data_IF_389228583428
#
_entry.id   IF_389228583428
#
_cell.length_a   1.000
_cell.length_b   1.000
_cell.length_c   1.000
_cell.angle_alpha   90.00
_cell.angle_beta   90.00
_cell.angle_gamma   90.00
#
_symmetry.space_group_name_H-M   'P 1'
#
loop_
_entity.id
_entity.type
_entity.pdbx_description
1 polymer ?
#
# COMPACT_ATOMS: atom_id res chain seq x y z
N UNK A 1 34.59 -9.85 12.80
CA UNK A 1 34.35 -8.68 11.96
C UNK A 1 32.82 -8.88 11.73
N UNK A 2 32.40 -7.49 12.26
CA UNK A 2 31.02 -7.05 11.92
C UNK A 2 30.17 -7.15 10.54
N UNK A 3 29.28 -8.05 10.55
CA UNK A 3 29.13 -8.00 8.96
C UNK A 3 28.44 -6.57 8.90
N UNK A 4 28.56 -6.11 8.02
CA UNK A 4 27.95 -4.59 7.19
C UNK A 4 26.39 -4.62 6.96
N UNK A 5 25.85 -4.35 7.43
CA UNK A 5 24.36 -4.01 6.85
C UNK A 5 24.08 -3.48 5.80
N UNK A 6 23.12 -4.29 4.64
CA UNK A 6 22.88 -3.56 3.76
C UNK A 6 22.09 -2.15 3.24
N UNK A 7 22.94 -1.59 2.79
CA UNK A 7 21.45 -0.30 2.38
C UNK A 7 20.11 -0.32 2.24
N UNK A 8 19.52 0.67 2.65
CA UNK A 8 18.18 0.47 2.39
C UNK A 8 17.93 0.11 0.39
N UNK A 9 17.02 -0.44 0.50
CA UNK A 9 16.59 -1.00 -0.92
C UNK A 9 17.39 -1.93 -1.65
N UNK A 10 18.54 -2.41 -0.87
CA UNK A 10 19.42 -3.86 -0.56
C UNK A 10 19.29 -5.13 -0.07
N UNK A 11 19.81 -5.99 -0.28
CA UNK A 11 19.79 -7.54 0.50
C UNK A 11 21.04 -8.15 0.74
N UNK A 12 21.40 -8.52 1.53
CA UNK A 12 22.84 -9.30 1.89
C UNK A 12 22.29 -10.87 0.92
N UNK A 13 23.23 -11.64 0.68
CA UNK A 13 23.40 -12.91 0.15
C UNK A 13 22.59 -13.73 0.59
N UNK A 14 22.65 -13.68 1.79
CA UNK A 14 21.32 -14.79 2.65
C UNK A 14 19.93 -14.49 2.22
N UNK A 15 19.87 -13.08 2.15
CA UNK A 15 18.22 -12.67 2.08
C UNK A 15 17.98 -12.72 0.92
N UNK A 16 18.78 -12.03 -0.36
CA UNK A 16 18.69 -12.45 -1.84
C UNK A 16 17.79 -13.85 -1.89
N UNK A 17 19.38 -14.79 -1.39
CA UNK A 17 18.84 -16.80 -1.51
C UNK A 17 17.56 -17.18 -1.14
N UNK A 18 17.09 -16.76 -0.12
CA UNK A 18 15.99 -16.56 0.90
C UNK A 18 14.89 -16.45 -0.09
N UNK A 19 14.59 -15.31 -0.66
CA UNK A 19 13.74 -14.63 -1.41
C UNK A 19 13.88 -15.58 -2.81
N UNK A 20 14.73 -15.97 -3.35
CA UNK A 20 14.86 -16.53 -4.44
C UNK A 20 14.53 -18.10 -4.06
N UNK A 21 14.03 -18.92 -3.31
CA UNK A 21 13.52 -20.32 -3.04
C UNK A 21 15.17 -20.70 -2.31
N UNK A 22 15.76 -19.89 -1.34
CA UNK A 22 17.32 -20.64 -0.95
C UNK A 22 18.36 -21.49 -2.26
N UNK A 23 18.13 -20.68 -3.12
CA UNK A 23 19.33 -20.87 -3.98
C UNK A 23 20.55 -21.33 -3.40
N UNK A 24 21.46 -21.99 -4.33
CA UNK A 24 22.89 -22.03 -3.54
C UNK A 24 23.85 -20.58 -4.26
N UNK A 25 24.83 -19.91 -3.45
CA UNK A 25 25.90 -19.31 -3.88
C UNK A 25 26.00 -19.22 -5.62
N UNK A 26 26.40 -20.13 -5.91
CA UNK A 26 26.48 -20.38 -7.44
C UNK A 26 25.33 -19.84 -8.25
N UNK A 27 24.43 -20.47 -7.90
CA UNK A 27 22.94 -19.67 -8.59
C UNK A 27 22.74 -18.40 -8.56
N UNK A 28 23.38 -17.82 -7.38
CA UNK A 28 22.78 -16.06 -6.98
C UNK A 28 24.08 -15.53 -7.93
N UNK A 29 25.41 -16.06 -8.03
CA UNK A 29 26.23 -15.75 -8.99
C UNK A 29 26.06 -15.26 -10.07
N UNK A 30 25.42 -15.88 -11.13
CA UNK A 30 24.89 -16.60 -12.58
C UNK A 30 23.93 -15.31 -12.91
N UNK A 31 23.08 -14.68 -11.99
CA UNK A 31 22.37 -14.08 -11.97
C UNK A 31 22.46 -12.85 -11.71
N UNK A 32 23.84 -12.64 -11.25
CA UNK A 32 24.15 -10.71 -11.44
C UNK A 32 25.34 -10.77 -12.53
N UNK A 33 24.86 -9.40 -12.89
CA UNK A 33 25.28 -8.20 -14.19
C UNK A 33 24.11 -7.10 -14.37
N UNK A 34 24.42 -6.65 -15.94
CA UNK A 34 23.31 -5.46 -15.78
C UNK A 34 22.45 -6.15 -17.03
N UNK A 35 20.85 -5.33 -17.01
CA UNK A 35 20.09 -5.97 -18.12
C UNK A 35 19.34 -6.52 -17.29
N UNK A 36 18.00 -7.34 -18.30
CA UNK A 36 16.66 -7.42 -17.97
C UNK A 36 17.34 -9.16 -17.67
N UNK A 37 16.28 -9.71 -16.09
CA UNK A 37 17.19 -10.63 -15.60
C UNK A 37 18.16 -11.19 -14.96
N UNK A 38 18.73 -9.88 -14.80
CA UNK A 38 20.13 -9.72 -13.82
C UNK A 38 19.87 -8.71 -12.83
N UNK A 39 20.27 -9.12 -11.18
CA UNK A 39 20.59 -9.09 -10.40
C UNK A 39 21.96 -8.18 -9.80
N UNK A 40 21.48 -6.28 -10.35
CA UNK A 40 22.16 -5.32 -9.34
C UNK A 40 22.85 -5.84 -8.31
N UNK A 41 24.74 -5.61 -8.50
CA UNK A 41 25.22 -5.93 -7.22
C UNK A 41 26.08 -4.83 -6.64
N UNK A 42 26.19 -4.18 -5.27
CA UNK A 42 26.96 -3.23 -5.12
C UNK A 42 28.02 -3.75 -4.24
N UNK A 43 28.95 -3.49 -4.75
CA UNK A 43 30.19 -3.78 -3.40
C UNK A 43 30.86 -2.56 -2.68
N UNK A 44 30.41 -2.27 -1.11
CA UNK A 44 30.95 -1.37 -0.60
C UNK A 44 32.74 -1.36 -1.03
N UNK A 45 33.34 -0.39 -0.67
CA UNK A 45 35.05 0.14 -0.51
C UNK A 45 35.38 -1.06 0.18
N UNK A 46 36.05 -1.89 -0.28
CA UNK A 46 36.94 -2.40 1.33
C UNK A 46 35.76 -3.85 1.61
N UNK A 47 34.88 -3.94 1.17
CA UNK A 47 34.13 -5.13 1.49
C UNK A 47 34.85 -6.36 0.26
N UNK A 48 34.59 -7.70 1.10
CA UNK A 48 34.30 -8.47 0.14
C UNK A 48 33.16 -9.23 -0.11
N UNK A 49 32.01 -8.45 0.62
CA UNK A 49 30.88 -9.23 0.39
C UNK A 49 29.79 -7.84 -0.33
N UNK A 50 29.23 -8.41 -1.25
CA UNK A 50 28.16 -7.82 -2.09
C UNK A 50 26.81 -7.39 -1.60
N UNK A 51 26.21 -6.66 -1.97
CA UNK A 51 24.75 -6.52 -1.38
C UNK A 51 23.83 -6.36 -2.67
N UNK A 52 22.69 -6.56 -2.90
CA UNK A 52 21.44 -7.48 -3.94
C UNK A 52 20.56 -6.44 -4.03
N UNK A 53 20.31 -6.20 -5.50
CA UNK A 53 19.41 -4.66 -4.87
C UNK A 53 18.09 -5.39 -4.93
N UNK A 54 17.21 -4.78 -4.01
CA UNK A 54 15.80 -6.03 -3.37
C UNK A 54 14.78 -5.90 -4.50
N UNK A 55 14.61 -4.89 -5.39
CA UNK A 55 13.77 -4.73 -6.53
C UNK A 55 14.10 -6.04 -7.63
N UNK A 56 15.58 -6.04 -8.16
CA UNK A 56 15.66 -7.37 -8.95
C UNK A 56 15.22 -8.54 -8.31
N UNK A 57 16.20 -8.76 -6.92
CA UNK A 57 15.69 -9.96 -6.54
C UNK A 57 13.89 -10.52 -6.74
N UNK A 58 13.47 -9.35 -6.54
CA UNK A 58 11.76 -9.89 -6.58
C UNK A 58 11.25 -9.60 -7.22
N UNK A 59 12.27 -9.13 -8.93
CA UNK A 59 11.25 -8.89 -10.65
C UNK A 59 11.59 -10.55 -10.71
N UNK A 60 13.13 -10.68 -10.13
CA UNK A 60 13.29 -12.74 -10.62
C UNK A 60 12.78 -13.11 -9.85
N UNK A 61 12.63 -13.33 -8.58
CA UNK A 61 11.34 -14.41 -7.91
C UNK A 61 10.24 -14.42 -8.45
N UNK A 62 9.48 -13.29 -8.92
CA UNK A 62 7.98 -13.33 -9.55
C UNK A 62 8.19 -14.22 -10.78
N UNK A 63 9.40 -13.64 -11.58
CA UNK A 63 9.39 -14.35 -13.09
C UNK A 63 9.95 -16.06 -12.37
N UNK A 64 10.84 -16.66 -11.61
CA UNK A 64 10.64 -17.99 -11.77
C UNK A 64 9.54 -18.91 -10.86
N UNK A 65 8.45 -17.74 -10.18
CA UNK A 65 7.11 -18.19 -9.83
C UNK A 65 6.32 -18.77 -10.55
N UNK A 66 6.44 -17.89 -11.62
CA UNK A 66 5.26 -17.67 -12.52
C UNK A 66 5.81 -18.94 -13.68
N UNK A 67 7.15 -19.41 -13.83
CA UNK A 67 7.31 -20.36 -14.87
C UNK A 67 7.32 -21.76 -13.83
N UNK A 68 7.28 -21.65 -12.87
CA UNK A 68 7.59 -22.83 -11.84
C UNK A 68 6.14 -23.32 -11.97
N UNK A 69 5.11 -22.37 -11.80
CA UNK A 69 3.39 -22.06 -12.23
C UNK A 69 2.84 -22.60 -13.26
N UNK A 70 3.55 -22.35 -14.17
CA UNK A 70 3.44 -22.09 -15.81
C UNK A 70 3.18 -23.45 -16.28
N UNK A 71 3.03 -25.21 -15.44
CA UNK A 71 2.73 -26.03 -15.00
C UNK A 71 1.66 -26.88 -13.97
N UNK A 72 1.01 -25.72 -13.27
CA UNK A 72 -0.03 -25.91 -12.35
C UNK A 72 -0.67 -24.54 -12.43
N UNK A 73 -2.03 -23.91 -13.13
CA UNK A 73 -2.63 -23.36 -12.92
C UNK A 73 -3.52 -23.90 -11.70
N UNK A 74 -2.79 -23.67 -10.79
CA UNK A 74 -3.83 -23.49 -9.11
C UNK A 74 -3.89 -21.99 -9.39
N UNK A 75 -5.24 -22.06 -9.35
CA UNK A 75 -6.11 -20.92 -8.70
C UNK A 75 -5.88 -20.14 -7.71
N UNK A 76 -4.53 -19.58 -7.30
CA UNK A 76 -4.48 -19.09 -6.36
C UNK A 76 -5.20 -17.36 -6.10
N UNK A 77 -6.31 -17.38 -5.61
CA UNK A 77 -7.16 -16.21 -4.82
C UNK A 77 -6.37 -15.33 -4.98
N UNK A 78 -6.95 -13.90 -5.34
CA UNK A 78 -6.45 -12.64 -5.33
C UNK A 78 -7.02 -12.42 -3.67
N UNK A 79 -5.40 -11.95 -3.17
CA UNK A 79 -5.86 -11.64 -1.57
C UNK A 79 -5.40 -10.20 -1.37
N UNK A 80 -6.11 -9.69 -0.78
CA UNK A 80 -6.33 -8.52 -0.05
C UNK A 80 -5.49 -8.65 1.63
N UNK A 81 -4.64 -8.31 1.87
CA UNK A 81 -3.92 -8.42 3.30
C UNK A 81 -2.78 -6.88 3.33
N UNK A 82 -2.86 -6.34 5.03
CA UNK A 82 -2.10 -5.69 5.62
C UNK A 82 -0.33 -5.63 4.66
N UNK A 83 -0.21 -4.71 4.45
CA UNK A 83 1.44 -4.69 3.86
C UNK A 83 2.59 -4.89 4.90
N UNK A 84 3.63 -5.39 4.59
CA UNK A 84 4.61 -5.92 5.39
C UNK A 84 5.53 -4.53 5.34
N UNK A 85 5.94 -3.81 5.97
CA UNK A 85 7.05 -2.28 6.12
C UNK A 85 8.32 -2.68 5.00
N UNK A 86 8.50 -4.15 4.82
CA UNK A 86 9.38 -4.38 3.77
C UNK A 86 9.53 -4.51 2.84
N UNK A 87 8.39 -4.62 2.40
CA UNK A 87 7.34 -4.96 0.71
C UNK A 87 7.00 -3.51 0.31
N UNK A 88 7.16 -2.13 1.26
CA UNK A 88 7.35 -0.90 0.44
C UNK A 88 8.38 -0.67 -0.48
N UNK A 89 9.48 -1.45 -0.48
CA UNK A 89 10.20 -1.19 -1.58
C UNK A 89 9.62 -1.92 -3.33
N UNK A 90 8.59 -2.92 -2.85
CA UNK A 90 7.89 -3.27 -3.93
C UNK A 90 6.68 -2.41 -3.94
N UNK A 91 6.46 -1.64 -3.25
CA UNK A 91 4.77 -0.75 -4.02
C UNK A 91 5.54 0.25 -4.29
N UNK A 92 6.92 1.21 -3.85
CA UNK A 92 7.74 2.48 -4.39
C UNK A 92 7.32 1.97 -5.88
N UNK A 93 7.85 0.78 -6.60
CA UNK A 93 7.76 0.72 -7.95
C UNK A 93 6.92 0.70 -8.84
N UNK A 94 5.48 0.46 -7.81
CA UNK A 94 4.33 0.25 -8.39
C UNK A 94 3.83 1.60 -8.60
N UNK A 95 4.02 2.85 -7.40
CA UNK A 95 3.50 3.99 -6.68
C UNK A 95 4.45 5.00 -8.16
N UNK A 96 5.45 4.50 -8.39
CA UNK A 96 5.96 5.38 -9.68
C UNK A 96 5.68 5.30 -10.68
N UNK A 97 5.15 3.61 -10.91
CA UNK A 97 4.78 3.92 -12.58
C UNK A 97 2.93 4.20 -12.40
N UNK A 98 2.22 4.30 -11.07
CA UNK A 98 1.25 4.50 -11.15
C UNK A 98 0.69 6.25 -11.66
N UNK A 99 1.97 7.28 -10.83
CA UNK A 99 1.84 8.82 -10.45
C UNK A 99 2.65 9.46 -10.80
N UNK A 100 3.81 8.50 -11.27
CA UNK A 100 5.25 9.63 -12.02
C UNK A 100 5.93 10.32 -10.90
N UNK A 101 5.83 9.31 -9.82
CA UNK A 101 6.93 9.94 -8.24
C UNK A 101 7.92 8.81 -8.20
N UNK A 102 8.45 9.37 -7.63
CA UNK A 102 9.78 8.38 -6.87
C UNK A 102 9.28 8.48 -5.32
N UNK A 103 8.51 7.60 -4.82
CA UNK A 103 8.28 7.10 -3.38
C UNK A 103 9.75 7.18 -2.38
N UNK A 104 9.56 8.10 -1.79
CA UNK A 104 10.47 8.31 -0.63
C UNK A 104 10.55 7.19 0.60
N UNK A 105 11.37 5.55 0.34
CA UNK A 105 11.18 4.48 1.19
C UNK A 105 11.28 4.66 2.55
N UNK A 106 12.37 5.37 2.89
CA UNK A 106 12.57 5.50 4.56
C UNK A 106 11.26 6.51 4.84
N UNK A 107 10.91 7.07 4.36
CA UNK A 107 9.59 8.03 5.25
C UNK A 107 8.62 7.33 5.20
N UNK A 108 8.27 6.52 4.29
CA UNK A 108 6.72 5.79 4.00
C UNK A 108 7.18 4.64 5.08
N UNK A 109 8.47 4.20 5.16
CA UNK A 109 8.55 2.86 6.15
C UNK A 109 8.48 4.01 7.74
N UNK A 110 8.74 4.63 7.94
CA UNK A 110 8.35 5.70 8.94
C UNK A 110 7.33 6.27 9.86
N UNK A 111 6.39 6.59 8.49
CA UNK A 111 4.87 6.27 8.33
C UNK A 111 4.26 5.02 8.84
N UNK A 112 4.90 4.02 8.59
CA UNK A 112 4.34 2.69 8.61
C UNK A 112 4.60 2.01 9.93
N UNK A 113 5.63 2.54 10.55
CA UNK A 113 6.39 2.33 12.01
C UNK A 113 5.42 3.10 12.99
N UNK A 114 5.24 4.03 12.50
CA UNK A 114 4.16 5.45 13.45
C UNK A 114 2.39 4.39 13.45
N UNK A 115 2.29 4.29 12.57
CA UNK A 115 0.87 3.42 12.45
C UNK A 115 0.94 2.10 11.36
N UNK A 116 1.16 1.18 11.90
CA UNK A 116 1.43 -0.47 10.92
C UNK A 116 0.20 -0.91 10.17
N UNK A 117 -1.24 -0.29 10.48
CA UNK A 117 -2.30 -0.22 9.94
C UNK A 117 -2.59 0.13 8.90
N UNK A 118 -1.73 1.20 8.37
CA UNK A 118 -2.48 2.61 7.14
C UNK A 118 -1.63 1.67 5.81
N UNK A 119 -1.51 0.77 5.91
CA UNK A 119 -0.90 0.01 4.15
C UNK A 119 -1.14 -0.99 4.04
N UNK A 120 -1.81 -1.00 2.77
CA UNK A 120 -2.32 -2.47 2.15
C UNK A 120 -2.10 -2.61 1.03
N UNK A 121 -2.24 -4.03 0.87
CA UNK A 121 -1.48 -4.67 -0.48
C UNK A 121 -2.79 -5.66 -1.31
N UNK A 122 -2.86 -5.89 -2.70
CA UNK A 122 -3.37 -6.97 -3.38
C UNK A 122 -2.64 -7.96 -3.66
N UNK A 123 -2.60 -9.16 -3.70
CA UNK A 123 -1.68 -9.73 -4.22
C UNK A 123 -2.21 -10.87 -5.15
N UNK A 124 -1.80 -11.30 -6.24
CA UNK A 124 -1.90 -12.60 -7.39
C UNK A 124 -1.17 -13.04 -7.30
N UNK A 125 -1.48 -14.60 -7.10
CA UNK A 125 -0.49 -15.51 -7.41
C UNK A 125 1.10 -15.75 -6.38
N UNK A 126 0.43 -14.62 -5.06
CA UNK A 126 1.72 -14.24 -4.22
C UNK A 126 2.18 -12.86 -4.50
N UNK A 127 2.07 -12.48 -6.01
CA UNK A 127 2.81 -11.14 -6.61
C UNK A 127 2.00 -9.66 -5.90
N UNK A 128 2.75 -8.70 -5.54
CA UNK A 128 2.08 -7.76 -5.35
C UNK A 128 1.72 -6.80 -6.62
N UNK A 129 0.02 -6.82 -6.84
CA UNK A 129 -0.38 -6.33 -7.79
C UNK A 129 -0.87 -4.83 -7.55
N UNK A 130 -1.12 -4.20 -6.24
CA UNK A 130 -1.87 -3.54 -5.91
C UNK A 130 -1.68 -3.10 -4.68
N UNK A 131 -2.04 -1.64 -4.53
CA UNK A 131 -1.33 -1.32 -2.80
C UNK A 131 -2.34 0.44 -2.75
N UNK A 132 -2.51 0.43 -1.36
CA UNK A 132 -3.37 1.57 -1.00
C UNK A 132 -3.34 1.80 -0.03
N UNK A 133 -3.54 2.92 1.00
CA UNK A 133 -3.20 3.44 2.11
C UNK A 133 -3.86 4.27 2.52
N UNK A 134 -4.74 3.87 4.24
CA UNK A 134 -5.60 5.12 4.52
C UNK A 134 -4.81 5.59 5.83
N UNK A 135 -4.81 6.53 5.41
CA UNK A 135 -3.72 7.61 6.36
C UNK A 135 -4.95 8.17 7.63
N UNK A 136 -4.61 8.01 8.98
CA UNK A 136 -5.69 8.80 9.72
C UNK A 136 -4.70 9.97 10.25
N UNK A 137 -5.64 11.03 10.30
CA UNK A 137 -5.42 12.52 10.55
C UNK A 137 -6.35 13.49 11.25
N UNK A 138 -6.04 14.57 11.72
CA UNK A 138 -7.04 15.62 11.93
C UNK A 138 -7.56 15.96 10.91
N UNK A 139 -8.82 16.37 10.49
CA UNK A 139 -9.56 17.03 9.36
C UNK A 139 -8.85 18.04 8.66
N UNK A 140 -8.49 18.94 9.85
CA UNK A 140 -7.56 20.34 9.53
C UNK A 140 -6.00 19.82 8.62
N UNK A 141 -6.06 19.00 9.10
CA UNK A 141 -4.59 18.20 8.46
C UNK A 141 -4.92 17.74 7.36
N UNK A 142 -5.78 17.03 6.96
CA UNK A 142 -6.24 17.28 5.56
C UNK A 142 -7.10 17.96 5.10
N UNK A 143 -7.24 18.80 5.18
CA UNK A 143 -7.73 19.86 4.45
C UNK A 143 -6.69 21.11 4.44
N UNK A 144 -5.60 20.92 4.97
CA UNK A 144 -4.41 21.22 4.11
C UNK A 144 -3.70 20.67 3.38
N UNK A 145 -3.54 19.84 3.22
CA UNK A 145 -3.43 18.75 2.00
C UNK A 145 -4.16 19.37 0.90
N UNK A 146 -5.19 19.56 0.66
CA UNK A 146 -6.16 19.37 -0.33
C UNK A 146 -5.87 20.33 -1.45
N UNK A 147 -5.64 21.78 -1.17
CA UNK A 147 -5.24 22.66 -1.95
C UNK A 147 -3.90 22.91 -2.81
N UNK A 148 -2.70 21.69 -2.20
CA UNK A 148 -1.66 21.58 -2.84
C UNK A 148 -1.30 20.78 -4.58
N UNK A 149 -1.13 21.11 -5.20
CA UNK A 149 -1.04 19.99 -6.60
C UNK A 149 -0.05 19.24 -6.17
N UNK A 150 0.94 19.36 -5.47
CA UNK A 150 1.78 17.92 -4.74
C UNK A 150 1.59 17.37 -3.01
N UNK A 151 0.84 16.47 -2.94
CA UNK A 151 0.89 16.49 -1.25
C UNK A 151 2.22 16.76 -0.78
N UNK A 152 1.76 17.28 0.33
CA UNK A 152 3.30 17.88 1.25
C UNK A 152 3.33 16.51 2.25
N UNK A 153 4.57 16.73 1.96
CA UNK A 153 5.30 15.58 3.21
C UNK A 153 3.81 15.44 4.44
N UNK A 154 3.81 14.18 4.64
CA UNK A 154 3.44 14.00 6.24
C UNK A 154 4.26 13.17 7.16
N UNK A 155 4.11 14.09 8.31
CA UNK A 155 5.84 13.50 9.11
C UNK A 155 5.06 12.48 10.09
N UNK A 156 5.96 11.45 10.46
CA UNK A 156 5.26 10.49 11.67
C UNK A 156 4.28 10.70 12.34
N UNK A 157 4.72 11.54 13.39
CA UNK A 157 3.77 12.14 14.38
C UNK A 157 2.52 12.57 14.12
N UNK A 158 2.38 13.18 12.98
CA UNK A 158 1.12 13.51 12.35
C UNK A 158 0.14 12.66 12.27
N UNK A 159 0.63 11.52 11.97
CA UNK A 159 -0.27 10.04 11.56
C UNK A 159 -0.56 9.82 13.08
N UNK A 160 -2.30 9.67 13.34
CA UNK A 160 -2.53 9.27 14.75
C UNK A 160 -3.24 8.07 14.93
N UNK A 161 -2.77 7.29 15.89
CA UNK A 161 -2.77 5.67 16.30
C UNK A 161 -4.26 5.23 15.61
N UNK A 162 -4.78 4.18 16.18
CA UNK A 162 -6.07 3.53 15.58
C UNK A 162 -6.26 2.82 16.85
N UNK A 163 -6.39 3.87 18.10
CA UNK A 163 -7.26 3.49 19.30
C UNK A 163 -8.45 3.67 19.57
N UNK A 164 -9.11 2.91 20.47
CA UNK A 164 -10.68 3.31 21.03
C UNK A 164 -10.50 4.48 21.62
N UNK A 165 -11.41 4.94 21.33
CA UNK A 165 -12.64 6.59 21.96
C UNK A 165 -11.69 7.49 20.85
N UNK A 166 -10.69 7.62 19.92
CA UNK A 166 -10.10 8.66 19.36
C UNK A 166 -11.43 9.07 18.47
N UNK A 167 -11.30 9.81 17.85
CA UNK A 167 -12.00 10.75 16.87
C UNK A 167 -10.85 11.09 15.62
N UNK A 168 -11.40 10.45 15.07
CA UNK A 168 -10.20 10.93 13.19
C UNK A 168 -10.84 11.59 12.11
N UNK A 169 -10.42 11.90 11.33
CA UNK A 169 -10.62 11.60 9.80
C UNK A 169 -9.91 10.61 8.90
N UNK A 170 -9.93 9.93 7.81
CA UNK A 170 -9.15 9.14 7.05
C UNK A 170 -8.63 10.09 5.57
N UNK A 171 -7.26 9.77 5.20
CA UNK A 171 -6.95 10.27 3.95
C UNK A 171 -6.82 9.15 3.39
N UNK A 172 -7.79 8.67 2.04
CA UNK A 172 -7.34 7.41 1.17
C UNK A 172 -6.13 8.10 0.34
N UNK A 173 -4.58 7.73 0.57
CA UNK A 173 -3.72 8.00 -0.36
C UNK A 173 -3.02 6.64 -1.16
N UNK A 174 -2.47 7.37 -2.48
CA UNK A 174 -1.82 6.13 -3.16
C UNK A 174 -2.52 5.14 -3.77
N UNK A 175 -4.15 5.42 -3.94
CA UNK A 175 -5.22 3.20 -3.94
C UNK A 175 -4.51 3.72 -5.26
N UNK A 176 -3.90 2.16 -6.19
CA UNK A 176 -3.72 1.85 -7.07
C UNK A 176 -3.52 0.36 -7.67
N UNK A 177 -3.92 -0.22 -9.10
CA UNK A 177 -2.88 -1.20 -9.09
C UNK A 177 -2.18 -1.13 -10.65
N UNK A 178 -1.26 -2.04 -10.56
CA UNK A 178 -0.36 -2.21 -11.68
C UNK A 178 -1.15 -2.25 -13.18
N UNK A 179 -0.30 -1.28 -13.50
CA UNK A 179 -1.36 -0.98 -15.18
C UNK A 179 -0.45 -2.08 -16.29
N UNK A 180 0.33 -2.12 -16.41
CA UNK A 180 1.12 -3.04 -17.59
C UNK A 180 1.02 -4.10 -17.87
N UNK A 181 0.56 -4.14 -18.85
CA UNK A 181 0.65 -5.99 -20.04
C UNK A 181 -0.43 -6.82 -19.20
N UNK A 182 -1.73 -6.38 -18.58
CA UNK A 182 -2.80 -7.37 -17.64
C UNK A 182 -3.91 -6.62 -18.59
N UNK A 183 -5.05 -7.84 -19.13
CA UNK A 183 -5.94 -7.45 -19.35
C UNK A 183 -6.86 -6.62 -18.17
N UNK A 184 -7.61 -5.90 -19.19
CA UNK A 184 -8.64 -4.51 -18.52
C UNK A 184 -9.51 -5.28 -17.03
N UNK A 185 -10.06 -6.48 -17.70
CA UNK A 185 -11.22 -7.00 -16.62
C UNK A 185 -10.30 -7.64 -15.56
N UNK A 186 -9.14 -8.36 -15.22
CA UNK A 186 -8.27 -8.91 -14.57
C UNK A 186 -7.48 -7.17 -13.77
N UNK A 187 -7.29 -6.27 -13.94
CA UNK A 187 -6.93 -5.08 -13.26
C UNK A 187 -8.19 -4.76 -12.95
N UNK A 188 -9.63 -4.57 -13.62
CA UNK A 188 -10.57 -4.21 -12.59
C UNK A 188 -10.94 -5.35 -11.58
N UNK A 189 -10.40 -6.32 -11.66
CA UNK A 189 -10.87 -7.31 -10.03
C UNK A 189 -9.69 -6.82 -9.38
N UNK A 190 -8.32 -6.75 -9.50
CA UNK A 190 -7.63 -6.67 -8.47
C UNK A 190 -7.42 -5.20 -7.50
N UNK A 191 -8.35 -4.15 -8.55
CA UNK A 191 -8.88 -2.76 -8.09
C UNK A 191 -10.01 -2.83 -7.10
N UNK A 192 -11.22 -4.08 -7.58
CA UNK A 192 -12.17 -4.02 -7.20
C UNK A 192 -11.95 -5.09 -5.16
N UNK A 193 -11.19 -5.76 -5.61
CA UNK A 193 -10.44 -6.48 -4.39
C UNK A 193 -9.88 -5.45 -3.47
N UNK A 194 -8.95 -4.71 -3.67
CA UNK A 194 -8.24 -3.73 -3.36
C UNK A 194 -9.81 -2.33 -2.60
N UNK A 195 -10.41 -2.34 -3.07
CA UNK A 195 -11.37 -1.20 -2.21
C UNK A 195 -12.55 -1.96 -1.30
N UNK A 196 -13.13 -2.89 -1.83
CA UNK A 196 -13.39 -3.59 -1.03
C UNK A 196 -12.72 -4.45 0.21
N UNK A 197 -11.52 -4.40 0.21
CA UNK A 197 -10.43 -4.69 1.18
C UNK A 197 -10.59 -3.40 2.36
N UNK A 198 -10.22 -2.06 1.67
CA UNK A 198 -10.13 -1.22 2.39
C UNK A 198 -11.26 -0.73 2.84
N UNK A 199 -12.50 -0.53 2.38
CA UNK A 199 -13.52 -0.63 2.81
C UNK A 199 -14.11 -1.16 4.15
N UNK A 200 -13.71 -2.44 4.34
CA UNK A 200 -13.81 -3.46 5.51
C UNK A 200 -13.13 -2.94 6.47
N UNK A 201 -12.00 -2.76 6.11
CA UNK A 201 -11.01 -2.17 7.43
C UNK A 201 -11.43 -0.53 8.17
N UNK A 202 -12.06 0.14 7.27
CA UNK A 202 -12.99 1.12 7.77
C UNK A 202 -13.97 0.89 8.53
N UNK A 203 -15.08 -0.43 8.22
CA UNK A 203 -15.43 -0.87 8.87
C UNK A 203 -15.28 -1.77 10.57
N UNK A 204 -14.16 -2.50 10.33
CA UNK A 204 -13.30 -3.13 11.25
C UNK A 204 -13.08 -1.68 12.46
N UNK A 205 -12.64 -0.30 11.84
CA UNK A 205 -12.12 0.53 12.79
C UNK A 205 -13.35 1.25 14.28
N UNK A 206 -15.10 0.99 13.30
CA UNK A 206 -15.77 1.05 13.99
C UNK A 206 -15.96 -0.35 15.16
N UNK A 207 -15.82 -1.21 14.85
CA UNK A 207 -16.11 -2.60 15.76
C UNK A 207 -14.63 -2.42 17.21
N UNK A 208 -13.75 -1.75 16.68
CA UNK A 208 -12.64 -1.44 17.96
C UNK A 208 -12.94 -0.11 18.32
N UNK A 209 -13.94 0.75 18.23
CA UNK A 209 -14.67 1.55 18.49
C UNK A 209 -13.36 3.05 18.80
N UNK A 210 -13.36 2.75 17.50
CA UNK A 210 -12.56 4.16 17.01
C UNK A 210 -13.67 4.97 16.24
N UNK A 211 -13.94 6.08 16.04
CA UNK A 211 -14.78 6.81 15.61
C UNK A 211 -14.38 7.44 14.34
N UNK A 212 -14.84 7.37 12.98
CA UNK A 212 -14.52 7.93 11.81
C UNK A 212 -14.98 8.93 11.54
N UNK A 213 -15.30 10.58 11.56
CA UNK A 213 -15.96 11.37 10.90
C UNK A 213 -16.21 11.30 9.85
N UNK A 214 -15.09 11.35 8.73
CA UNK A 214 -14.89 12.33 6.92
C UNK A 214 -13.81 10.78 6.48
N UNK A 215 -14.00 10.50 5.39
CA UNK A 215 -12.97 9.65 4.58
C UNK A 215 -12.73 10.84 3.58
N UNK A 216 -11.78 11.53 2.91
CA UNK A 216 -11.15 12.00 2.03
C UNK A 216 -10.44 11.31 1.43
N UNK A 217 -10.77 11.49 -0.20
CA UNK A 217 -9.71 10.76 -1.40
C UNK A 217 -9.67 11.86 -2.50
N UNK A 218 -8.28 11.90 -2.94
CA UNK A 218 -8.08 12.55 -4.08
C UNK A 218 -7.48 11.70 -5.20
N UNK A 219 -8.00 12.00 -6.56
CA UNK A 219 -7.81 11.22 -7.81
C UNK A 219 -6.98 12.50 -8.47
N UNK A 220 -5.72 11.76 -9.17
CA UNK A 220 -5.49 12.52 -10.48
C UNK A 220 -5.42 11.96 -11.69
N UNK A 221 -6.58 10.65 -11.87
CA UNK A 221 -7.13 10.16 -12.95
C UNK A 221 -8.50 10.51 -13.54
N UNK A 222 -9.19 10.52 -14.31
CA UNK A 222 -10.33 10.37 -14.75
C UNK A 222 -11.17 8.78 -14.36
N UNK A 223 -10.16 8.27 -14.50
CA UNK A 223 -10.51 7.14 -13.95
C UNK A 223 -10.91 6.65 -12.52
N UNK A 224 -10.31 7.24 -11.64
CA UNK A 224 -10.34 7.16 -10.65
C UNK A 224 -11.53 8.27 -9.81
N UNK A 225 -11.59 9.50 -10.35
CA UNK A 225 -12.50 9.82 -10.30
C UNK A 225 -13.91 9.60 -10.48
N UNK A 226 -14.04 8.86 -11.93
CA UNK A 226 -15.41 7.62 -12.11
C UNK A 226 -15.40 6.98 -11.05
N UNK A 227 -14.33 6.51 -10.11
CA UNK A 227 -14.51 5.37 -9.78
C UNK A 227 -15.40 5.89 -8.43
N UNK A 228 -14.63 7.31 -7.83
CA UNK A 228 -15.36 8.01 -6.30
C UNK A 228 -16.31 8.07 -6.98
N UNK A 229 -17.24 8.85 -7.86
CA UNK A 229 -18.35 9.33 -7.51
C UNK A 229 -18.85 7.44 -8.18
N UNK A 230 -18.84 6.84 -8.38
CA UNK A 230 -19.74 5.29 -8.52
C UNK A 230 -19.72 4.70 -7.13
N UNK A 231 -18.64 5.17 -6.00
CA UNK A 231 -18.59 4.49 -4.94
C UNK A 231 -19.41 5.69 -3.95
N UNK A 232 -20.12 6.99 -4.35
CA UNK A 232 -20.76 7.82 -3.86
C UNK A 232 -20.24 8.82 -3.19
N UNK A 233 -18.64 9.17 -3.25
CA UNK A 233 -17.77 10.18 -2.62
C UNK A 233 -18.99 11.37 -3.31
N UNK A 234 -18.83 12.57 -2.41
CA UNK A 234 -19.09 13.93 -2.65
C UNK A 234 -17.69 14.71 -3.18
N UNK A 235 -17.80 15.17 -4.63
CA UNK A 235 -16.54 16.10 -5.04
C UNK A 235 -17.02 16.98 -4.35
N UNK A 236 -15.76 17.88 -4.24
CA UNK A 236 -15.07 19.04 -2.95
C UNK A 236 -15.30 20.05 -4.16
N UNK A 237 -15.22 21.34 -3.83
CA UNK A 237 -14.39 22.44 -4.19
C UNK A 237 -12.95 22.18 -4.51
N UNK A 238 -12.54 22.61 -6.11
CA UNK A 238 -10.72 21.92 -6.10
C UNK A 238 -10.19 23.50 -6.33
N UNK A 239 -9.12 23.41 -6.16
CA UNK A 239 -8.13 24.66 -6.50
C UNK A 239 -6.63 24.37 -7.28
N UNK A 240 -6.74 22.75 -7.49
CA UNK A 240 -5.46 21.56 -8.44
C UNK A 240 -6.46 21.58 -9.46
N UNK A 241 -5.01 21.10 -10.29
CA UNK A 241 -5.68 19.77 -11.21
C UNK A 241 -6.16 18.46 -10.56
N UNK A 242 -6.65 18.16 -9.49
CA UNK A 242 -6.51 17.09 -9.18
C UNK A 242 -8.01 17.39 -8.23
N UNK A 243 -8.57 16.11 -8.27
CA UNK A 243 -10.29 16.42 -7.65
C UNK A 243 -9.97 15.66 -6.49
N UNK A 244 -11.24 16.27 -5.71
CA UNK A 244 -10.96 16.19 -4.13
C UNK A 244 -12.58 15.63 -4.10
N UNK A 245 -12.33 14.73 -3.10
CA UNK A 245 -13.65 14.22 -2.74
C UNK A 245 -13.84 13.66 -1.27
N UNK A 246 -14.97 13.22 -0.55
CA UNK A 246 -15.26 13.24 0.68
C UNK A 246 -16.76 12.04 1.21
N UNK A 247 -16.43 11.51 1.67
CA UNK A 247 -17.60 10.51 2.95
C UNK A 247 -17.79 10.95 4.31
N UNK A 248 -19.27 11.87 4.35
CA UNK A 248 -19.21 12.43 5.79
C UNK A 248 -20.00 11.32 6.03
N UNK A 249 -19.43 10.38 7.08
CA UNK A 249 -19.79 8.74 7.47
C UNK A 249 -21.27 9.05 8.35
N UNK A 250 -21.31 10.18 9.23
CA UNK A 250 -22.56 10.60 10.18
C UNK A 250 -23.85 10.75 8.81
N UNK A 251 -23.34 11.44 8.27
CA UNK A 251 -24.98 12.05 6.70
C UNK A 251 -24.72 10.86 5.98
N UNK A 252 -24.13 10.03 5.71
CA UNK A 252 -23.73 9.21 4.24
C UNK A 252 -24.75 7.64 4.45
N UNK A 253 -25.57 7.54 3.56
CA UNK A 253 -26.08 6.24 3.18
C UNK A 253 -25.65 5.17 2.91
N UNK A 254 -24.23 5.50 2.10
CA UNK A 254 -23.77 4.14 1.80
C UNK A 254 -23.49 2.92 2.54
N UNK A 255 -23.22 1.89 2.15
CA UNK A 255 -23.43 0.44 2.80
C UNK A 255 -22.57 0.17 3.77
N UNK A 256 -21.14 0.80 3.36
CA UNK A 256 -19.88 0.40 4.25
C UNK A 256 -20.13 1.39 5.30
N UNK A 257 -20.81 2.59 5.27
CA UNK A 257 -20.75 3.78 6.02
C UNK A 257 -22.13 3.16 7.61
N UNK A 258 -23.11 2.60 6.78
CA UNK A 258 -24.07 2.07 7.74
C UNK A 258 -23.32 1.13 8.62
N UNK A 259 -22.72 -0.14 8.05
CA UNK A 259 -22.00 -1.27 8.58
C UNK A 259 -20.93 -0.47 9.63
N UNK A 260 -19.88 0.69 9.52
CA UNK A 260 -18.82 0.97 10.35
C UNK A 260 -19.74 1.98 11.08
N UNK A 261 -21.20 2.52 11.24
CA UNK A 261 -21.75 3.06 12.21
C UNK A 261 -22.67 2.21 13.29
N UNK A 262 -22.72 0.89 12.68
CA UNK A 262 -23.45 -0.05 13.05
C UNK A 262 -22.70 -1.13 14.18
N UNK A 263 -21.19 -0.78 13.73
CA UNK A 263 -20.23 -1.65 14.18
C UNK A 263 -19.54 -0.55 15.52
N UNK A 264 -19.72 0.14 15.34
CA UNK A 264 -19.51 1.57 16.55
C UNK A 264 -20.53 1.28 16.99
N UNK A 265 -21.52 1.41 16.99
CA UNK A 265 -22.90 1.42 18.01
C UNK A 265 -22.70 0.30 18.83
N UNK A 266 -22.62 -1.38 18.42
CA UNK A 266 -22.39 -2.23 19.41
C UNK A 266 -21.36 -2.36 19.92
N UNK A 267 -20.14 -1.63 19.83
CA UNK A 267 -18.67 -1.48 20.56
C UNK A 267 -19.17 -0.75 21.41
N UNK A 268 -19.79 0.83 21.27
CA UNK A 268 -20.21 1.50 23.01
C UNK A 268 -20.78 1.15 23.30
N UNK A 269 -22.28 0.21 23.26
CA UNK A 269 -22.86 -0.25 23.94
C UNK A 269 -22.50 -1.00 24.92
N UNK A 270 -21.03 -1.79 24.75
CA UNK A 270 -20.78 -3.07 25.05
C UNK A 270 -19.75 -2.15 26.00
N UNK A 271 -19.27 -1.28 25.76
CA UNK A 271 -17.84 -0.92 26.81
C UNK A 271 -18.31 0.83 27.49
N UNK A 272 -19.02 1.41 26.72
CA UNK A 272 -19.83 2.84 27.64
C UNK A 272 -20.46 2.72 28.69
N UNK A 273 -21.76 1.38 28.67
CA UNK A 273 -22.67 1.87 29.09
C UNK A 273 -23.80 2.08 28.05
N UNK A 274 -25.43 1.89 27.91
CA UNK A 274 -26.38 2.36 27.83
C UNK A 274 -26.80 3.85 27.94
#
# INVERSE_FOLDING_TARGET
>A
MTRGQPPNGWYTAKEARGKLGNITDGKLRTLIGIGEGKIERMEPPGAKQGFYKASDVHKIARAWNKEAMGKQHINTPIKFRRMEIEEMVVVADILEKLFETHPNIPQWQDRIRANPEIGFVVTDDGVIVGCGFIMPHTEEKILSILPHEATPITFPHEILPYEPGNQICLYLRSVGVHQNDVPIEKKRRWAQVLIIGILKEIVKLGSRGITVDKVYARSDTFQGERMMHRLGFTRLTTTTSHENFVVDIESSGLSFAKQYKAALSKWRIKHEGA
#
